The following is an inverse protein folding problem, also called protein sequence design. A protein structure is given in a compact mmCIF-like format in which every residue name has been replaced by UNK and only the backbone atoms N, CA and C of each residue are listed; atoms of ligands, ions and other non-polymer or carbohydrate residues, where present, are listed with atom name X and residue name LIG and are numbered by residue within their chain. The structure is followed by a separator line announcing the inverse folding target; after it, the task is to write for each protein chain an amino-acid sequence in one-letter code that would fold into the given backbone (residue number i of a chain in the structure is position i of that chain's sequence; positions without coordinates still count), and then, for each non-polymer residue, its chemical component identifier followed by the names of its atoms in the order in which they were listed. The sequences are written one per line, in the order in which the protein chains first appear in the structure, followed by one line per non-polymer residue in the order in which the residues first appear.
data_IF_511056634582
#
_entry.id   IF_511056634582
#
_cell.length_a   1.000
_cell.length_b   1.000
_cell.length_c   1.000
_cell.angle_alpha   90.00
_cell.angle_beta   90.00
_cell.angle_gamma   90.00
#
_symmetry.space_group_name_H-M   'P 1'
#
loop_
_entity.id
_entity.type
_entity.pdbx_description
1 polymer ?
#
# COMPACT_ATOMS: atom_id res chain seq x y z
N UNK A 1 37.07 -34.86 -40.04
CA UNK A 1 36.51 -35.44 -39.29
C UNK A 1 36.58 -34.51 -38.14
N UNK A 2 36.79 -32.43 -38.35
CA UNK A 2 37.36 -31.98 -37.28
C UNK A 2 36.09 -30.78 -37.40
N UNK A 3 35.43 -30.81 -38.49
CA UNK A 3 34.32 -29.36 -38.34
C UNK A 3 33.03 -30.16 -37.70
N UNK A 4 32.41 -30.98 -37.68
CA UNK A 4 31.45 -31.78 -36.78
C UNK A 4 31.50 -31.02 -35.63
N UNK A 5 32.09 -31.31 -35.48
CA UNK A 5 32.94 -30.70 -33.56
C UNK A 5 32.47 -29.32 -33.30
N UNK A 6 32.99 -28.64 -34.16
CA UNK A 6 32.91 -27.33 -34.03
C UNK A 6 31.66 -26.57 -34.26
N UNK A 7 30.93 -27.23 -34.95
CA UNK A 7 29.27 -26.51 -35.13
C UNK A 7 28.16 -27.12 -33.80
N UNK A 8 28.82 -28.28 -33.06
CA UNK A 8 28.39 -28.63 -32.31
C UNK A 8 28.60 -27.94 -31.24
N UNK A 9 29.18 -27.70 -30.91
CA UNK A 9 29.84 -26.82 -29.89
C UNK A 9 29.93 -25.33 -29.92
N UNK A 10 29.90 -24.81 -31.26
CA UNK A 10 28.81 -23.65 -31.31
C UNK A 10 27.04 -23.64 -31.12
N UNK A 11 26.55 -24.86 -31.72
CA UNK A 11 25.47 -24.75 -31.26
C UNK A 11 25.04 -25.22 -29.53
N UNK A 12 26.03 -25.52 -28.55
CA UNK A 12 25.66 -25.42 -27.45
C UNK A 12 25.68 -24.57 -26.45
N UNK A 13 26.89 -23.50 -27.32
CA UNK A 13 27.11 -22.31 -26.64
C UNK A 13 26.21 -21.01 -26.70
N UNK A 14 25.69 -21.67 -28.15
CA UNK A 14 24.53 -20.18 -28.27
C UNK A 14 23.25 -20.59 -27.43
N UNK A 15 22.81 -22.26 -27.34
CA UNK A 15 22.13 -22.43 -26.09
C UNK A 15 22.23 -22.16 -25.04
N UNK A 16 23.13 -21.57 -23.86
CA UNK A 16 24.00 -22.05 -23.01
C UNK A 16 23.56 -20.02 -22.56
N UNK A 17 24.25 -19.11 -23.55
CA UNK A 17 23.83 -18.18 -23.80
C UNK A 17 22.80 -17.67 -24.00
N UNK A 18 21.44 -18.53 -24.88
CA UNK A 18 19.94 -17.71 -24.83
C UNK A 18 19.18 -18.60 -23.36
N UNK A 19 20.01 -19.36 -22.28
CA UNK A 19 19.22 -19.94 -21.01
C UNK A 19 19.94 -18.67 -20.17
N UNK A 20 21.20 -18.48 -20.29
CA UNK A 20 21.68 -17.17 -19.48
C UNK A 20 21.00 -15.76 -19.84
N UNK A 21 20.83 -15.43 -21.01
CA UNK A 21 19.48 -14.23 -21.39
C UNK A 21 18.35 -14.30 -20.77
N UNK A 22 17.65 -15.31 -20.77
CA UNK A 22 16.46 -15.62 -20.20
C UNK A 22 16.28 -15.75 -18.98
N UNK A 23 17.23 -16.43 -18.09
CA UNK A 23 17.88 -16.23 -16.67
C UNK A 23 17.78 -14.82 -16.35
N UNK A 24 18.38 -13.90 -17.22
CA UNK A 24 18.76 -12.53 -16.68
C UNK A 24 17.63 -11.81 -16.29
N UNK A 25 17.15 -12.13 -17.53
CA UNK A 25 15.58 -11.54 -18.45
C UNK A 25 14.24 -11.70 -17.53
N UNK A 26 14.58 -12.97 -16.71
CA UNK A 26 13.56 -13.09 -15.70
C UNK A 26 13.76 -12.49 -14.47
N UNK A 27 14.87 -12.42 -14.01
CA UNK A 27 15.31 -11.67 -12.48
C UNK A 27 15.11 -10.30 -12.93
N UNK A 28 15.46 -9.62 -14.18
CA UNK A 28 15.21 -8.35 -14.00
C UNK A 28 13.89 -7.90 -13.93
N UNK A 29 13.02 -8.47 -14.63
CA UNK A 29 11.31 -8.37 -14.62
C UNK A 29 11.19 -8.45 -12.99
N UNK A 30 11.65 -10.16 -12.58
CA UNK A 30 11.30 -9.72 -10.91
C UNK A 30 11.72 -8.73 -10.43
N UNK A 31 13.05 -7.85 -10.29
CA UNK A 31 13.23 -6.88 -9.39
C UNK A 31 12.33 -5.49 -10.32
N UNK A 32 12.07 -5.41 -11.40
CA UNK A 32 11.28 -4.42 -12.06
C UNK A 32 9.54 -4.47 -10.94
N UNK A 33 9.22 -5.91 -11.16
CA UNK A 33 7.79 -5.45 -10.42
C UNK A 33 8.11 -5.48 -8.85
N UNK A 34 8.97 -5.33 -7.98
CA UNK A 34 9.47 -5.45 -6.94
C UNK A 34 9.92 -3.73 -6.15
N UNK A 35 10.34 -3.54 -7.64
CA UNK A 35 10.75 -1.82 -7.83
C UNK A 35 9.48 -1.04 -7.25
N UNK A 36 8.34 -1.86 -8.40
CA UNK A 36 7.05 -0.77 -8.94
C UNK A 36 6.14 -1.14 -7.58
N UNK A 37 5.79 -2.32 -7.22
CA UNK A 37 5.05 -2.46 -6.21
C UNK A 37 5.86 -1.47 -4.60
N UNK A 38 7.09 -1.71 -4.40
CA UNK A 38 7.58 -0.37 -3.83
C UNK A 38 7.37 0.70 -3.89
N UNK A 39 7.16 0.85 -4.29
CA UNK A 39 7.23 2.40 -4.99
C UNK A 39 5.77 2.76 -5.10
N UNK A 40 4.85 2.28 -5.57
CA UNK A 40 3.11 2.53 -5.12
C UNK A 40 2.97 2.55 -3.93
N UNK A 41 3.73 1.48 -3.21
CA UNK A 41 3.06 1.37 -1.29
C UNK A 41 3.49 3.07 -1.14
N UNK A 42 5.31 3.08 -1.34
CA UNK A 42 5.47 4.33 -0.92
C UNK A 42 4.49 5.73 -1.07
N UNK A 43 4.18 6.23 -2.73
CA UNK A 43 3.36 6.95 -3.23
C UNK A 43 1.83 6.70 -2.16
N UNK A 44 1.48 5.81 -1.82
CA UNK A 44 0.09 5.39 -1.22
C UNK A 44 0.62 6.09 0.33
N UNK A 45 1.39 5.52 0.90
CA UNK A 45 1.68 5.84 2.34
C UNK A 45 2.14 7.65 2.05
N UNK A 46 2.91 8.29 2.01
CA UNK A 46 3.26 9.67 1.69
C UNK A 46 1.93 10.34 1.43
N UNK A 47 0.96 9.80 0.30
CA UNK A 47 -0.37 10.54 -0.29
C UNK A 47 -0.96 10.64 1.26
N UNK A 48 -1.31 9.49 1.80
CA UNK A 48 -1.89 9.32 2.92
C UNK A 48 -1.55 10.56 4.09
N UNK A 49 -0.25 10.15 4.62
CA UNK A 49 0.33 11.48 5.19
C UNK A 49 0.04 12.62 4.56
N UNK A 50 0.05 13.16 3.49
CA UNK A 50 0.15 14.91 3.22
C UNK A 50 -1.21 14.82 3.33
N UNK A 51 -2.84 13.85 2.98
CA UNK A 51 -3.55 14.53 3.30
C UNK A 51 -4.44 14.44 4.92
N UNK A 52 -3.61 13.43 5.79
CA UNK A 52 -3.86 13.49 7.55
C UNK A 52 -3.31 15.02 7.81
N UNK A 53 -1.85 15.30 7.34
CA UNK A 53 -1.19 16.64 7.73
C UNK A 53 -1.81 17.59 7.14
N UNK A 54 -3.24 17.70 5.74
CA UNK A 54 -3.98 18.78 5.51
C UNK A 54 -5.56 18.67 6.18
N UNK A 55 -5.28 17.87 7.12
CA UNK A 55 -6.18 17.60 7.77
C UNK A 55 -7.39 17.11 7.78
N UNK A 56 -7.72 16.25 6.15
CA UNK A 56 -8.26 15.48 5.56
C UNK A 56 -8.52 13.76 6.10
N UNK A 57 -9.00 13.55 6.98
CA UNK A 57 -9.32 12.12 7.86
C UNK A 57 -10.10 10.86 6.73
N UNK A 58 -10.74 11.28 5.88
CA UNK A 58 -11.57 10.62 4.94
C UNK A 58 -10.98 9.65 4.14
N UNK A 59 -11.18 8.26 4.48
CA UNK A 59 -10.46 7.61 3.60
C UNK A 59 -10.96 7.59 2.08
N UNK A 60 -11.71 7.97 1.73
CA UNK A 60 -12.41 8.05 0.13
C UNK A 60 -11.61 8.59 -0.38
N UNK A 61 -11.07 9.97 0.20
CA UNK A 61 -10.30 10.79 -0.71
C UNK A 61 -9.17 10.17 -1.18
N UNK A 62 -8.12 8.77 -0.71
CA UNK A 62 -7.36 8.52 -1.24
C UNK A 62 -7.49 7.13 -2.27
N UNK A 63 -9.06 7.01 -2.45
CA UNK A 63 -9.21 5.93 -3.33
C UNK A 63 -9.89 6.79 -4.88
N UNK A 64 -10.17 8.08 -4.82
CA UNK A 64 -10.75 8.84 -5.66
C UNK A 64 -9.11 9.77 -6.43
N UNK A 65 -7.77 9.66 -5.60
CA UNK A 65 -6.69 9.68 -5.77
C UNK A 65 -6.00 9.17 -6.86
N UNK A 66 -5.64 9.35 -8.42
CA UNK A 66 -4.82 8.80 -8.89
C UNK A 66 -3.40 8.54 -9.08
N UNK A 67 -3.26 7.50 -7.72
CA UNK A 67 -1.79 7.18 -7.52
C UNK A 67 -0.91 7.16 -8.51
N UNK A 68 -1.49 6.39 -9.45
CA UNK A 68 -0.61 5.90 -10.53
C UNK A 68 0.03 7.19 -11.64
N UNK A 69 -0.54 8.20 -11.86
CA UNK A 69 0.14 9.81 -12.17
C UNK A 69 1.11 10.65 -11.61
N UNK A 70 1.16 10.17 -10.25
CA UNK A 70 1.91 11.02 -8.91
C UNK A 70 3.51 10.61 -9.41
N UNK A 71 4.18 11.34 -9.50
CA UNK A 71 5.81 10.94 -9.64
C UNK A 71 6.32 11.67 -8.04
N UNK A 72 7.29 10.83 -7.80
CA UNK A 72 8.47 11.35 -6.38
C UNK A 72 9.24 12.12 -7.12
N UNK A 73 9.24 12.92 -6.76
CA UNK A 73 10.48 14.45 -7.04
C UNK A 73 11.65 13.74 -6.20
N UNK A 74 12.61 13.90 -6.73
CA UNK A 74 14.56 14.04 -6.13
C UNK A 74 14.22 14.22 -4.56
N UNK A 75 13.62 15.36 -4.65
CA UNK A 75 13.26 15.97 -3.13
C UNK A 75 12.39 14.77 -2.24
N UNK A 76 11.97 14.38 -2.86
CA UNK A 76 11.17 12.75 -1.94
C UNK A 76 10.01 13.83 -2.10
N UNK A 77 9.17 14.60 -2.54
CA UNK A 77 7.69 15.31 -2.81
C UNK A 77 7.18 14.35 -3.96
N UNK A 78 5.59 14.50 -3.68
CA UNK A 78 4.48 14.06 -4.74
C UNK A 78 4.47 15.06 -5.67
N UNK A 79 4.61 14.84 -6.92
CA UNK A 79 4.21 16.26 -7.94
C UNK A 79 3.13 15.59 -8.55
N UNK A 80 1.88 16.21 -8.58
CA UNK A 80 0.50 16.05 -9.14
C UNK A 80 -0.47 15.70 -8.09
N UNK A 81 0.04 15.61 -7.26
CA UNK A 81 -0.97 14.97 -5.65
C UNK A 81 -1.89 16.24 -5.56
N UNK A 82 -0.88 17.42 -5.42
CA UNK A 82 -1.68 18.28 -4.93
C UNK A 82 -2.99 19.52 -5.65
N UNK A 83 -2.70 19.40 -6.78
CA UNK A 83 -3.40 19.55 -7.88
C UNK A 83 -4.81 18.52 -8.18
N UNK A 84 -4.60 17.25 -8.24
CA UNK A 84 -5.59 15.97 -7.29
C UNK A 84 -6.47 16.81 -6.19
N UNK A 85 -5.43 16.72 -5.43
CA UNK A 85 -6.91 17.21 -3.85
C UNK A 85 -7.24 18.14 -4.08
N UNK A 86 -6.88 19.75 -4.96
CA UNK A 86 -7.45 20.85 -5.30
C UNK A 86 -8.73 20.43 -5.95
N UNK A 87 -8.64 19.66 -7.23
CA UNK A 87 -9.68 19.60 -8.01
C UNK A 87 -10.75 18.78 -6.89
N UNK A 88 -10.48 17.82 -6.37
CA UNK A 88 -11.28 17.10 -6.06
C UNK A 88 -12.45 17.70 -4.43
N UNK A 89 -11.41 18.80 -4.13
CA UNK A 89 -12.19 19.45 -3.15
C UNK A 89 -12.98 20.23 -4.11
N UNK A 90 -12.89 20.69 -4.61
CA UNK A 90 -13.74 21.56 -5.51
C UNK A 90 -15.25 20.97 -6.21
N UNK A 91 -14.78 19.50 -6.60
CA UNK A 91 -15.73 18.36 -7.06
C UNK A 91 -16.89 18.13 -5.84
N UNK A 92 -15.55 17.45 -4.91
CA UNK A 92 -16.52 17.19 -3.59
C UNK A 92 -16.46 17.55 -2.44
N UNK A 93 -16.90 18.78 -1.78
CA UNK A 93 -16.47 19.49 -0.78
C UNK A 93 -16.75 18.56 0.80
N UNK A 94 -17.64 17.89 0.18
CA UNK A 94 -18.08 16.61 1.66
C UNK A 94 -17.12 16.11 1.63
N UNK A 95 -16.58 15.31 1.15
CA UNK A 95 -15.47 14.68 1.52
C UNK A 95 -14.31 15.32 2.40
N UNK A 96 -13.92 16.75 2.34
CA UNK A 96 -13.20 17.85 2.94
C UNK A 96 -13.58 18.21 3.81
N UNK A 97 -15.07 18.53 4.14
CA UNK A 97 -15.73 19.21 5.01
C UNK A 97 -15.97 18.21 6.07
N UNK A 98 -15.83 18.61 7.38
CA UNK A 98 -15.81 17.95 8.82
C UNK A 98 -18.06 18.45 8.52
N UNK A 99 -18.43 17.48 7.75
CA UNK A 99 -19.64 17.07 7.99
C UNK A 99 -19.58 16.44 9.59
N UNK A 100 -20.10 17.14 10.53
CA UNK A 100 -21.21 17.17 11.62
C UNK A 100 -21.82 16.13 11.35
N UNK A 101 -21.84 14.94 12.19
CA UNK A 101 -22.61 14.20 11.70
C UNK A 101 -23.69 14.92 12.07
N UNK A 102 -24.65 14.89 11.59
CA UNK A 102 -26.42 14.99 11.79
C UNK A 102 -26.74 14.11 12.21
N UNK A 103 -26.59 14.38 12.92
CA UNK A 103 -27.40 12.90 14.19
C UNK A 103 -26.84 12.66 15.20
N UNK A 104 -26.17 13.43 16.20
CA UNK A 104 -25.99 12.90 17.29
C UNK A 104 -25.90 14.15 18.51
N UNK A 105 -26.78 14.75 18.30
CA UNK A 105 -27.72 15.63 19.48
C UNK A 105 -27.07 14.85 20.50
N UNK A 106 -26.49 15.38 21.81
CA UNK A 106 -26.78 15.44 23.37
C UNK A 106 -27.00 13.95 23.62
N UNK A 107 -25.79 12.98 23.61
CA UNK A 107 -26.03 11.44 24.47
C UNK A 107 -24.83 12.37 25.53
N UNK A 108 -25.67 12.71 26.18
CA UNK A 108 -24.67 12.77 27.44
C UNK A 108 -23.55 12.03 28.10
N UNK A 109 -22.19 12.88 28.48
CA UNK A 109 -21.09 12.26 28.47
C UNK A 109 -20.82 11.58 29.61
N UNK A 110 -21.71 11.39 30.63
CA UNK A 110 -21.93 11.16 31.93
C UNK A 110 -22.63 9.46 32.08
N UNK A 111 -23.10 8.91 30.63
CA UNK A 111 -23.17 7.49 30.25
C UNK A 111 -21.99 6.71 29.92
N UNK A 112 -21.28 6.86 31.00
CA UNK A 112 -19.78 5.79 31.06
C UNK A 112 -20.57 4.74 31.72
N UNK A 113 -21.12 3.79 31.01
CA UNK A 113 -21.39 1.96 31.95
C UNK A 113 -19.84 1.95 32.43
N UNK A 114 -19.65 1.61 33.08
CA UNK A 114 -18.32 1.43 33.82
C UNK A 114 -18.06 -0.15 33.53
N UNK A 115 -16.88 -0.33 32.10
CA UNK A 115 -16.48 -1.57 31.32
C UNK A 115 -15.62 -2.12 32.74
N UNK A 116 -16.47 -3.43 33.56
CA UNK A 116 -16.24 -4.48 33.98
C UNK A 116 -14.97 -5.36 33.35
N UNK A 117 -13.82 -5.34 33.84
CA UNK A 117 -12.57 -5.81 33.57
C UNK A 117 -12.82 -7.33 33.12
N UNK A 118 -12.71 -6.89 31.34
CA UNK A 118 -12.94 -8.15 31.04
C UNK A 118 -11.54 -9.35 31.26
N UNK A 119 -11.59 -10.03 31.80
CA UNK A 119 -10.86 -10.99 31.79
C UNK A 119 -9.49 -11.46 31.01
N UNK A 120 -8.43 -11.57 31.63
CA UNK A 120 -6.88 -11.83 30.77
C UNK A 120 -7.32 -13.45 29.48
N UNK A 121 -7.00 -13.83 29.04
CA UNK A 121 -6.73 -15.28 28.69
C UNK A 121 -6.67 -16.19 29.26
N UNK A 122 -5.58 -15.61 29.66
CA UNK A 122 -4.91 -16.68 31.21
C UNK A 122 -5.88 -17.01 32.36
N UNK A 123 -7.19 -16.16 32.47
CA UNK A 123 -7.72 -16.71 33.86
C UNK A 123 -9.25 -17.39 33.23
N UNK A 124 -9.32 -16.96 31.46
CA UNK A 124 -10.69 -17.96 30.94
C UNK A 124 -10.07 -19.19 30.85
N UNK A 125 -8.72 -19.57 30.65
CA UNK A 125 -8.26 -21.30 30.58
C UNK A 125 -8.32 -21.70 32.11
N UNK A 126 -7.62 -21.15 33.33
CA UNK A 126 -7.90 -21.55 34.39
C UNK A 126 -9.18 -21.70 35.13
N UNK A 127 -10.14 -21.13 34.49
CA UNK A 127 -11.52 -21.02 34.98
C UNK A 127 -12.33 -22.44 34.38
N UNK A 128 -11.38 -22.73 32.70
CA UNK A 128 -12.21 -23.92 32.24
C UNK A 128 -11.91 -24.77 32.66
N UNK A 129 -10.70 -24.99 33.20
CA UNK A 129 -9.99 -26.25 34.00
C UNK A 129 -10.64 -26.61 35.11
N UNK A 130 -11.08 -25.71 36.26
CA UNK A 130 -11.58 -26.10 37.07
C UNK A 130 -12.85 -26.19 37.17
N UNK A 131 -13.85 -26.28 36.36
CA UNK A 131 -15.46 -26.78 35.85
C UNK A 131 -15.18 -27.96 35.41
N UNK A 132 -14.16 -29.35 35.63
CA UNK A 132 -14.60 -30.45 35.23
C UNK A 132 -14.61 -31.54 36.38
#
# INVERSE_FOLDING_TARGET
MSEENTETQVSEDIKAMQAQLKKANSEAAHYRNERNTFKDMAIGLKAERTLSDAGINNPKVLKLLNLSEITVMESGELEGLAEQIASLEEDFPELFGAGKPNGISGADASDKREVSPTKSSAEKLVAGFLKR
#
